data_IF_365821459023
#
_entry.id   IF_365821459023
#
_cell.length_a   1.000
_cell.length_b   1.000
_cell.length_c   1.000
_cell.angle_alpha   90.00
_cell.angle_beta   90.00
_cell.angle_gamma   90.00
#
_symmetry.space_group_name_H-M   'P 1'
#
loop_
_entity.id
_entity.type
_entity.pdbx_description
1 polymer ?
#
# COMPACT_ATOMS: atom_id res chain seq x y z
N UNK A 1 -9.45 -23.48 -43.17
CA UNK A 1 -8.59 -25.07 -43.01
C UNK A 1 -6.36 -24.48 -42.98
N UNK A 2 -6.21 -24.59 -42.15
CA UNK A 2 -4.79 -24.07 -42.11
C UNK A 2 -3.88 -25.39 -41.99
N UNK A 3 -3.43 -25.93 -42.18
CA UNK A 3 -2.98 -27.55 -42.16
C UNK A 3 -1.49 -27.12 -41.45
N UNK A 4 -1.19 -27.39 -40.46
CA UNK A 4 0.14 -27.66 -39.57
C UNK A 4 1.10 -28.36 -40.97
N UNK A 5 2.17 -27.84 -41.21
CA UNK A 5 3.67 -28.17 -42.34
C UNK A 5 4.00 -28.77 -40.72
N UNK A 6 4.14 -29.75 -40.61
CA UNK A 6 5.21 -30.34 -39.51
C UNK A 6 6.48 -29.94 -40.56
N UNK A 7 7.71 -28.87 -39.84
CA UNK A 7 8.49 -28.62 -40.32
C UNK A 7 9.69 -29.97 -40.21
N UNK A 8 10.25 -30.36 -40.71
CA UNK A 8 11.58 -31.15 -40.84
C UNK A 8 12.64 -30.65 -40.56
N UNK A 9 13.03 -31.10 -39.53
CA UNK A 9 14.68 -30.82 -38.83
C UNK A 9 15.54 -31.94 -39.53
N UNK A 10 16.78 -31.16 -39.60
CA UNK A 10 17.73 -32.15 -40.03
C UNK A 10 19.08 -31.72 -38.96
N UNK A 11 19.32 -33.54 -38.46
CA UNK A 11 20.35 -33.74 -37.60
C UNK A 11 21.84 -34.31 -38.70
N UNK A 12 22.71 -33.04 -38.10
CA UNK A 12 23.86 -33.74 -38.80
C UNK A 12 24.71 -34.18 -37.72
N UNK A 13 25.16 -35.67 -37.45
CA UNK A 13 25.90 -36.19 -36.77
C UNK A 13 27.46 -36.01 -36.89
N UNK A 14 28.67 -35.65 -36.78
CA UNK A 14 29.52 -36.00 -36.44
C UNK A 14 30.13 -37.68 -37.42
N UNK A 15 30.85 -37.86 -38.20
CA UNK A 15 30.88 -39.19 -39.03
C UNK A 15 29.72 -39.98 -39.57
N UNK A 16 28.29 -39.13 -39.67
CA UNK A 16 27.71 -39.88 -40.98
C UNK A 16 27.45 -38.55 -41.75
N UNK A 17 27.26 -39.13 -43.43
CA UNK A 17 27.49 -38.25 -44.58
C UNK A 17 26.42 -37.81 -44.66
N UNK A 18 24.82 -38.66 -44.56
CA UNK A 18 23.71 -38.33 -44.28
C UNK A 18 22.63 -38.02 -43.32
N UNK A 19 22.35 -36.49 -43.54
CA UNK A 19 21.58 -35.75 -42.28
C UNK A 19 20.52 -36.93 -42.13
N UNK A 20 19.78 -36.85 -40.93
CA UNK A 20 18.31 -37.89 -40.06
C UNK A 20 17.61 -37.16 -40.52
N UNK A 21 16.81 -37.48 -40.55
CA UNK A 21 15.02 -36.46 -41.09
C UNK A 21 14.66 -36.48 -39.75
N UNK A 22 14.53 -35.63 -38.87
CA UNK A 22 13.64 -35.22 -37.74
C UNK A 22 12.06 -34.80 -38.01
N UNK A 23 10.94 -35.19 -37.75
CA UNK A 23 9.68 -34.77 -37.86
C UNK A 23 9.32 -33.61 -36.42
N UNK A 24 9.37 -32.84 -36.67
CA UNK A 24 9.28 -31.83 -35.28
C UNK A 24 8.08 -30.78 -35.45
N UNK A 25 7.40 -31.33 -34.58
CA UNK A 25 5.35 -30.60 -34.37
C UNK A 25 5.44 -29.49 -33.69
N UNK A 26 5.54 -28.16 -34.08
CA UNK A 26 6.07 -26.53 -33.67
C UNK A 26 4.17 -26.93 -33.43
N UNK A 27 3.53 -26.72 -33.48
CA UNK A 27 1.99 -26.28 -33.38
C UNK A 27 1.88 -26.34 -32.14
N UNK A 28 2.57 -27.71 -30.92
CA UNK A 28 2.29 -27.87 -29.88
C UNK A 28 2.48 -26.75 -29.01
N UNK A 29 4.04 -26.27 -29.38
CA UNK A 29 4.84 -25.45 -28.64
C UNK A 29 4.24 -24.60 -29.01
N UNK A 30 3.91 -23.87 -29.95
CA UNK A 30 3.24 -22.53 -30.25
C UNK A 30 2.00 -22.53 -29.70
N UNK A 31 1.14 -23.23 -29.85
CA UNK A 31 -0.53 -22.80 -28.72
C UNK A 31 0.07 -22.63 -27.43
N UNK A 32 0.98 -23.60 -26.67
CA UNK A 32 0.95 -23.27 -25.48
C UNK A 32 1.46 -21.91 -24.94
N UNK A 33 2.25 -21.34 -26.11
CA UNK A 33 3.11 -20.22 -25.76
C UNK A 33 1.91 -18.90 -25.90
N UNK A 34 1.30 -19.25 -26.86
CA UNK A 34 0.09 -18.04 -27.26
C UNK A 34 -0.68 -18.22 -26.09
N UNK A 35 -1.10 -19.21 -25.89
CA UNK A 35 -2.38 -19.30 -24.54
C UNK A 35 -1.52 -18.89 -23.32
N UNK A 36 0.17 -18.97 -22.95
CA UNK A 36 0.68 -18.35 -22.01
C UNK A 36 1.03 -16.70 -22.05
N UNK A 37 0.91 -16.13 -23.18
CA UNK A 37 0.97 -15.02 -23.80
C UNK A 37 -0.47 -14.55 -23.34
N UNK A 38 -1.72 -14.90 -23.83
CA UNK A 38 -2.98 -14.25 -23.54
C UNK A 38 -3.58 -14.82 -22.32
N UNK A 39 -3.05 -15.77 -21.05
CA UNK A 39 -3.29 -15.33 -19.52
C UNK A 39 -2.04 -14.50 -18.93
N UNK A 40 -1.10 -14.11 -19.70
CA UNK A 40 -0.35 -13.58 -19.33
C UNK A 40 -0.73 -11.87 -19.80
N UNK A 41 -1.39 -11.53 -20.39
CA UNK A 41 -1.96 -10.30 -21.03
C UNK A 41 -3.23 -10.23 -19.85
N UNK A 42 -4.32 -11.10 -19.46
CA UNK A 42 -5.26 -10.56 -19.08
C UNK A 42 -4.97 -10.70 -17.54
N UNK A 43 -3.75 -11.13 -16.86
CA UNK A 43 -3.10 -11.13 -15.49
C UNK A 43 -2.64 -9.55 -15.26
N UNK A 44 -2.22 -9.33 -16.44
CA UNK A 44 -1.47 -8.11 -16.20
C UNK A 44 -2.23 -6.96 -16.01
N UNK A 45 -3.89 -7.02 -17.46
CA UNK A 45 -4.76 -6.29 -17.44
C UNK A 45 -5.43 -5.98 -15.78
N UNK A 46 -5.64 -7.35 -15.34
CA UNK A 46 -6.52 -7.17 -13.81
C UNK A 46 -5.87 -6.92 -12.98
N UNK A 47 -4.37 -7.04 -12.84
CA UNK A 47 -3.63 -6.71 -12.20
C UNK A 47 -3.65 -4.88 -12.06
N UNK A 48 -3.59 -4.39 -13.11
CA UNK A 48 -3.02 -2.88 -13.16
C UNK A 48 -4.65 -2.24 -12.74
N UNK A 49 -5.53 -2.93 -13.32
CA UNK A 49 -6.94 -2.21 -12.99
C UNK A 49 -7.13 -2.53 -11.24
N UNK A 50 -6.81 -3.40 -10.78
CA UNK A 50 -7.02 -3.73 -9.32
C UNK A 50 -6.76 -2.41 -8.43
N UNK A 51 -4.69 -2.26 -8.96
CA UNK A 51 -4.04 -1.39 -8.61
C UNK A 51 -4.75 -0.18 -8.62
N UNK A 52 -5.14 0.02 -10.10
CA UNK A 52 -5.75 1.61 -10.44
C UNK A 52 -6.95 1.68 -8.85
N UNK A 53 -8.01 0.83 -9.06
CA UNK A 53 -8.83 0.92 -8.19
C UNK A 53 -8.39 1.21 -6.68
N UNK A 54 -7.42 0.14 -6.25
CA UNK A 54 -6.91 0.56 -5.07
C UNK A 54 -6.56 2.25 -4.61
N UNK A 55 -5.69 2.85 -4.94
CA UNK A 55 -4.96 3.69 -5.66
C UNK A 55 -6.73 4.70 -5.45
N UNK A 56 -7.05 4.59 -6.17
CA UNK A 56 -8.51 5.57 -6.03
C UNK A 56 -9.51 5.63 -4.79
N UNK A 57 -9.61 4.28 -4.33
CA UNK A 57 -10.12 4.11 -2.53
C UNK A 57 -9.31 5.31 -1.86
N UNK A 58 -7.82 4.74 -2.10
CA UNK A 58 -6.92 4.81 -0.69
C UNK A 58 -7.42 6.72 -0.83
N UNK A 59 -7.03 7.32 -2.66
CA UNK A 59 -7.13 8.42 -2.47
C UNK A 59 -8.89 9.40 -1.87
N UNK A 60 -9.88 8.59 -2.06
CA UNK A 60 -11.18 8.59 -1.67
C UNK A 60 -11.56 8.95 -0.31
N UNK A 61 -10.75 8.01 0.12
CA UNK A 61 -10.47 7.65 2.12
C UNK A 61 -9.74 8.86 2.43
N UNK A 62 -9.05 9.63 1.30
CA UNK A 62 -7.65 10.68 2.29
C UNK A 62 -9.22 11.83 1.83
N UNK A 63 -9.43 12.14 1.11
CA UNK A 63 -10.75 13.08 1.07
C UNK A 63 -11.97 12.97 1.97
N UNK A 64 -12.13 11.98 1.59
CA UNK A 64 -13.44 11.90 2.88
C UNK A 64 -12.69 12.47 4.53
N UNK A 65 -11.72 12.00 4.89
CA UNK A 65 -11.30 12.77 5.78
C UNK A 65 -10.69 13.95 5.84
N UNK A 66 -10.02 14.84 4.97
CA UNK A 66 -9.84 15.78 4.68
C UNK A 66 -11.25 16.50 4.98
N UNK A 67 -12.05 16.25 4.25
CA UNK A 67 -13.34 17.05 4.29
C UNK A 67 -14.37 16.82 5.61
N UNK A 68 -14.27 15.68 6.75
CA UNK A 68 -14.62 15.82 7.91
C UNK A 68 -13.70 16.39 8.69
N UNK A 69 -12.97 16.73 8.54
CA UNK A 69 -11.61 17.69 9.51
C UNK A 69 -12.20 18.92 9.07
N UNK A 70 -12.35 19.23 7.86
CA UNK A 70 -12.91 20.39 7.55
C UNK A 70 -14.35 21.21 8.42
N UNK A 71 -15.21 20.10 8.46
CA UNK A 71 -16.55 20.32 8.92
C UNK A 71 -16.39 20.57 10.72
N UNK A 72 -15.60 19.45 11.08
CA UNK A 72 -15.07 19.30 12.06
C UNK A 72 -15.14 20.92 12.34
N UNK A 73 -14.09 21.65 11.87
CA UNK A 73 -13.16 22.74 12.39
C UNK A 73 -14.13 23.80 11.98
N UNK A 74 -15.31 23.77 11.40
CA UNK A 74 -16.34 24.61 10.81
C UNK A 74 -16.89 24.69 11.64
N UNK A 75 -18.01 23.27 13.06
CA UNK A 75 -18.25 23.44 13.60
C UNK A 75 -17.78 23.80 15.43
N UNK A 76 -16.39 23.73 15.28
CA UNK A 76 -15.52 24.57 16.31
C UNK A 76 -15.52 25.59 16.32
N UNK A 77 -15.25 26.24 15.38
CA UNK A 77 -15.30 27.57 15.36
C UNK A 77 -16.70 28.30 15.56
N UNK A 78 -18.39 27.66 14.91
CA UNK A 78 -19.22 28.27 15.45
C UNK A 78 -19.49 27.63 17.02
N UNK A 79 -19.33 26.64 17.32
CA UNK A 79 -19.41 26.81 19.19
C UNK A 79 -18.36 27.49 19.55
N UNK A 80 -17.11 28.11 19.54
CA UNK A 80 -16.11 28.95 19.58
C UNK A 80 -16.87 30.52 20.03
N UNK A 81 -17.37 31.10 18.38
CA UNK A 81 -18.43 31.69 18.81
C UNK A 81 -19.55 32.12 19.66
N UNK A 82 -20.07 31.18 19.30
CA UNK A 82 -21.37 30.81 20.40
C UNK A 82 -20.90 31.33 21.65
N UNK A 83 -19.75 30.61 22.29
CA UNK A 83 -19.69 30.20 24.00
C UNK A 83 -18.84 31.74 24.15
N UNK A 84 -18.33 32.57 23.33
CA UNK A 84 -17.64 33.65 23.62
C UNK A 84 -18.63 34.81 23.33
N UNK A 85 -19.53 34.87 22.66
CA UNK A 85 -21.04 35.54 22.46
C UNK A 85 -21.71 35.52 23.98
N UNK A 86 -21.86 34.12 24.40
CA UNK A 86 -22.53 34.42 25.93
C UNK A 86 -21.65 34.30 27.02
N UNK A 87 -20.15 34.30 26.82
CA UNK A 87 -19.33 34.54 27.80
C UNK A 87 -19.30 36.34 27.71
N UNK A 88 -19.13 36.66 27.05
CA UNK A 88 -19.05 38.37 26.78
C UNK A 88 -20.20 39.04 27.22
N UNK A 89 -21.50 38.34 26.88
CA UNK A 89 -22.94 38.93 27.06
C UNK A 89 -22.98 38.63 28.85
N UNK A 90 -22.46 37.78 29.23
CA UNK A 90 -22.78 37.42 30.53
C UNK A 90 -21.84 38.54 31.48
N UNK A 91 -20.43 38.23 31.09
CA UNK A 91 -19.35 39.49 31.43
C UNK A 91 -20.21 41.28 31.90
N UNK A 92 -20.74 41.67 30.25
CA UNK A 92 -21.51 42.70 30.19
C UNK A 92 -22.38 43.05 31.74
N UNK A 93 -23.55 41.68 31.63
CA UNK A 93 -24.43 41.88 32.48
C UNK A 93 -23.83 42.14 34.12
N UNK A 94 -22.23 41.01 34.58
CA UNK A 94 -21.84 40.96 35.23
C UNK A 94 -21.44 42.42 35.55
N UNK A 95 -20.74 43.40 34.81
CA UNK A 95 -20.14 44.45 34.52
C UNK A 95 -20.98 45.85 34.95
N UNK A 96 -22.33 45.48 34.65
CA UNK A 96 -23.83 46.59 35.01
C UNK A 96 -24.25 46.17 36.46
N UNK A 97 -24.18 44.98 36.77
CA UNK A 97 -24.64 44.78 38.48
C UNK A 97 -23.53 44.88 39.16
N UNK A 98 -22.07 44.84 38.85
CA UNK A 98 -21.46 45.28 39.89
C UNK A 98 -20.80 47.09 40.23
N UNK A 99 -21.76 47.62 39.00
CA UNK A 99 -21.47 49.02 39.18
C UNK A 99 -22.74 49.72 39.80
N UNK A 100 -24.05 48.78 39.97
CA UNK A 100 -25.31 48.83 40.43
C UNK A 100 -24.93 49.38 42.42
N UNK A 101 -24.99 50.30 42.67
CA UNK A 101 -24.88 50.51 44.38
C UNK A 101 -26.29 49.67 44.94
N UNK A 102 -25.91 48.64 45.92
CA UNK A 102 -27.25 48.08 46.57
C UNK A 102 -27.48 46.97 46.03
N UNK A 103 -26.91 46.03 45.00
CA UNK A 103 -26.60 45.14 44.19
C UNK A 103 -25.35 44.55 43.83
N UNK A 104 -24.68 45.15 43.97
CA UNK A 104 -22.75 44.87 43.72
C UNK A 104 -22.34 43.76 43.99
N UNK A 105 -23.01 43.33 45.09
CA UNK A 105 -22.09 41.56 45.85
C UNK A 105 -22.65 40.82 44.88
N UNK A 106 -23.80 40.61 44.26
CA UNK A 106 -24.68 39.41 43.64
C UNK A 106 -23.76 39.13 42.38
N UNK A 107 -22.68 40.53 41.79
CA UNK A 107 -21.55 40.08 40.72
C UNK A 107 -20.25 39.08 41.47
N UNK A 108 -20.43 38.77 42.20
CA UNK A 108 -19.14 37.80 43.24
C UNK A 108 -19.53 36.13 42.46
N UNK A 109 -18.87 35.85 41.87
CA UNK A 109 -18.26 34.61 41.42
C UNK A 109 -18.02 33.37 42.25
N UNK A 110 -18.87 32.43 42.36
CA UNK A 110 -17.69 31.35 42.88
C UNK A 110 -16.55 30.58 42.44
N UNK A 111 -15.99 30.43 43.59
CA UNK A 111 -14.50 29.70 42.69
C UNK A 111 -14.89 28.65 41.87
N UNK A 112 -14.42 28.83 40.79
CA UNK A 112 -14.76 28.18 39.89
C UNK A 112 -14.25 26.05 40.42
N UNK A 113 -15.10 25.22 40.21
CA UNK A 113 -14.45 24.05 41.24
C UNK A 113 -13.23 23.51 40.19
N UNK A 114 -12.26 23.19 40.65
CA UNK A 114 -11.18 23.26 39.82
C UNK A 114 -11.02 21.82 39.28
N UNK A 115 -10.96 21.72 37.94
CA UNK A 115 -11.20 20.96 37.12
C UNK A 115 -9.73 19.61 37.26
N UNK A 116 -10.25 18.55 37.98
CA UNK A 116 -9.55 17.26 38.97
C UNK A 116 -8.70 16.18 37.78
N UNK A 117 -8.42 17.32 36.52
CA UNK A 117 -7.62 16.54 35.59
C UNK A 117 -6.50 17.45 35.40
N UNK A 118 -5.58 16.98 36.16
CA UNK A 118 -4.14 17.20 36.37
C UNK A 118 -3.44 16.31 37.49
N UNK A 119 -3.74 14.90 36.90
CA UNK A 119 -2.80 14.02 37.39
C UNK A 119 -1.53 14.06 36.72
N UNK A 120 -0.06 14.57 37.50
CA UNK A 120 0.99 14.34 36.30
C UNK A 120 0.65 12.70 36.04
N UNK A 121 1.09 12.44 34.87
CA UNK A 121 0.91 11.26 34.19
C UNK A 121 2.86 11.01 35.18
N UNK A 122 2.73 10.03 35.86
CA UNK A 122 4.14 9.45 36.23
C UNK A 122 4.43 8.41 35.08
N UNK A 123 5.49 8.92 34.86
CA UNK A 123 5.96 7.88 33.68
C UNK A 123 6.52 6.85 34.45
N UNK A 124 5.94 5.68 34.64
CA UNK A 124 6.32 4.16 34.66
C UNK A 124 6.19 3.02 33.91
N UNK A 125 7.03 3.03 32.90
CA UNK A 125 7.11 1.71 32.09
C UNK A 125 7.75 0.64 33.29
N UNK A 126 6.24 -0.64 32.94
CA UNK A 126 7.15 -1.85 33.43
C UNK A 126 7.08 -3.06 32.32
N UNK A 127 7.83 -3.42 31.35
CA UNK A 127 8.42 -4.14 30.82
C UNK A 127 8.28 -5.60 31.95
N UNK A 128 7.73 -6.68 31.66
CA UNK A 128 7.28 -8.11 32.35
C UNK A 128 6.14 -8.05 33.02
N UNK A 129 5.42 -8.51 32.83
CA UNK A 129 4.34 -9.73 33.32
C UNK A 129 4.03 -10.95 32.62
N UNK A 130 4.36 -12.22 33.04
CA UNK A 130 4.33 -13.02 32.45
C UNK A 130 2.69 -13.90 31.94
N UNK A 131 2.55 -14.78 31.50
CA UNK A 131 1.52 -15.79 31.35
C UNK A 131 1.44 -16.81 31.64
N UNK A 132 0.09 -17.09 32.86
CA UNK A 132 -0.52 -18.28 33.41
C UNK A 132 -0.28 -19.61 32.54
N UNK A 133 0.11 -20.79 33.35
CA UNK A 133 0.11 -21.74 32.22
C UNK A 133 -0.75 -22.72 32.66
N UNK A 134 -1.68 -23.13 32.38
CA UNK A 134 -2.93 -24.58 32.42
C UNK A 134 -2.48 -25.40 31.60
N UNK A 135 -2.55 -26.87 32.19
CA UNK A 135 -2.16 -28.28 32.52
C UNK A 135 -2.67 -29.06 31.28
N UNK A 136 -2.20 -29.59 30.01
CA UNK A 136 -3.15 -30.28 28.65
C UNK A 136 -2.68 -32.37 29.54
N UNK A 137 -3.55 -32.95 29.35
CA UNK A 137 -3.68 -34.36 30.17
C UNK A 137 -3.29 -35.32 28.86
N UNK A 138 -2.42 -35.95 28.82
CA UNK A 138 -1.85 -36.96 27.96
C UNK A 138 -2.69 -38.44 27.17
N UNK A 139 -2.38 -38.69 26.03
CA UNK A 139 -3.28 -39.64 25.88
C UNK A 139 -2.18 -40.37 24.77
N UNK A 140 -1.23 -41.26 24.31
CA UNK A 140 -0.76 -42.24 23.49
C UNK A 140 -1.42 -42.43 21.88
N UNK A 141 -0.38 -42.75 20.83
CA UNK A 141 -1.16 -43.34 19.28
C UNK A 141 -1.02 -44.75 18.90
N UNK A 142 -1.60 -45.11 18.55
CA UNK A 142 -1.78 -46.58 17.48
C UNK A 142 -1.70 -46.20 16.15
N UNK A 143 -1.04 -47.05 15.15
CA UNK A 143 -1.04 -46.63 14.25
C UNK A 143 -1.93 -47.32 13.03
N UNK A 144 -2.31 -46.97 11.99
CA UNK A 144 -3.06 -47.75 10.88
C UNK A 144 -3.58 -47.14 9.65
N UNK A 145 -2.78 -46.94 8.66
CA UNK A 145 -2.99 -47.62 7.23
C UNK A 145 -4.35 -46.53 6.28
N UNK A 146 -3.31 -45.66 5.34
CA UNK A 146 -3.36 -45.62 4.47
C UNK A 146 -4.81 -44.82 3.55
N UNK A 147 -4.95 -44.10 2.24
CA UNK A 147 -5.81 -43.09 2.04
C UNK A 147 -6.72 -42.89 0.74
N UNK A 148 -7.37 -41.95 1.11
CA UNK A 148 -8.02 -41.26 -0.32
C UNK A 148 -9.56 -40.89 0.03
N UNK A 149 -9.51 -39.75 0.47
CA UNK A 149 -10.27 -38.48 -0.69
C UNK A 149 -10.36 -37.28 -0.11
N UNK A 150 -10.17 -36.34 -1.06
CA UNK A 150 -10.41 -34.83 -1.17
C UNK A 150 -10.72 -33.70 0.19
N UNK A 151 -10.40 -32.72 -0.08
CA UNK A 151 -9.60 -31.34 0.06
C UNK A 151 -10.52 -30.43 1.43
N UNK A 152 -10.31 -29.85 2.55
CA UNK A 152 -10.62 -29.07 3.40
C UNK A 152 -9.13 -28.12 3.92
N UNK A 153 -9.31 -26.81 3.51
CA UNK A 153 -9.07 -25.74 4.44
C UNK A 153 -8.28 -25.94 5.57
N UNK A 154 -7.01 -25.39 5.45
CA UNK A 154 -6.39 -24.66 6.42
C UNK A 154 -4.95 -24.44 6.27
N UNK A 155 -4.51 -22.93 6.26
CA UNK A 155 -3.21 -22.47 5.89
C UNK A 155 -2.59 -22.82 7.52
N UNK A 156 -1.73 -23.74 7.37
CA UNK A 156 -0.55 -23.75 8.29
C UNK A 156 0.40 -22.48 8.73
N UNK A 157 0.06 -21.98 9.90
CA UNK A 157 0.92 -20.94 10.80
C UNK A 157 1.96 -21.69 11.55
N UNK A 158 3.69 -22.02 10.78
CA UNK A 158 4.50 -22.16 11.84
C UNK A 158 5.26 -21.97 11.22
N UNK A 159 6.48 -20.92 11.33
CA UNK A 159 7.67 -21.12 12.25
C UNK A 159 8.67 -19.73 13.15
N UNK A 160 9.12 -20.99 13.87
CA UNK A 160 9.61 -20.28 15.01
C UNK A 160 10.88 -19.46 14.91
N UNK A 161 11.55 -19.09 15.73
CA UNK A 161 12.28 -18.50 15.75
C UNK A 161 13.81 -19.12 16.03
N UNK A 162 14.70 -19.12 15.52
CA UNK A 162 16.38 -19.42 15.60
C UNK A 162 17.08 -19.06 14.95
N UNK A 163 18.25 -18.74 16.41
CA UNK A 163 18.68 -17.26 16.51
C UNK A 163 20.04 -17.06 15.52
N UNK A 164 20.64 -16.28 15.64
CA UNK A 164 21.86 -15.49 15.58
C UNK A 164 23.02 -15.77 14.39
N UNK A 165 22.45 -14.72 13.29
CA UNK A 165 24.19 -14.98 12.76
C UNK A 165 24.18 -13.28 12.49
N UNK A 166 25.57 -12.50 11.97
CA UNK A 166 25.95 -11.38 12.69
C UNK A 166 26.01 -11.09 10.69
N UNK A 167 25.26 -10.17 10.26
CA UNK A 167 25.35 -9.55 8.99
C UNK A 167 26.03 -8.43 8.86
N UNK A 168 27.40 -8.58 8.56
CA UNK A 168 28.34 -8.03 8.25
C UNK A 168 28.10 -7.77 6.51
N UNK A 169 27.79 -6.06 6.63
CA UNK A 169 27.88 -5.52 5.08
C UNK A 169 29.10 -5.70 4.48
N UNK A 170 29.51 -6.06 3.42
CA UNK A 170 30.94 -5.96 2.62
C UNK A 170 30.97 -3.85 2.28
N UNK A 171 31.75 -3.80 2.71
CA UNK A 171 32.36 -2.46 2.46
C UNK A 171 32.54 -1.75 0.95
N UNK A 172 32.08 -0.83 0.26
CA UNK A 172 32.25 -0.42 -1.10
C UNK A 172 33.88 -0.35 -1.12
N UNK A 173 34.71 -0.35 -1.86
CA UNK A 173 35.77 0.00 -2.43
C UNK A 173 35.67 0.48 -3.63
N UNK A 174 36.16 1.69 -3.87
CA UNK A 174 36.21 2.66 -4.62
C UNK A 174 37.33 2.17 -5.88
N UNK A 175 37.47 2.79 -6.81
CA UNK A 175 38.29 3.24 -8.45
C UNK A 175 38.92 2.19 -8.75
N UNK A 176 39.15 1.69 -10.59
CA UNK A 176 38.47 2.68 -11.55
C UNK A 176 38.76 2.56 -12.90
N UNK A 177 37.60 2.71 -13.96
CA UNK A 177 37.69 3.18 -15.11
C UNK A 177 38.08 1.47 -15.89
N UNK A 178 37.34 1.11 -17.03
CA UNK A 178 37.20 0.36 -18.48
C UNK A 178 36.06 -0.27 -18.60
N UNK A 179 35.21 0.66 -19.25
CA UNK A 179 34.11 -0.17 -19.95
C UNK A 179 34.51 0.28 -21.64
N UNK A 180 34.75 -0.96 -22.21
CA UNK A 180 34.96 -0.38 -23.41
C UNK A 180 33.45 -0.25 -24.30
N UNK A 181 33.80 1.16 -25.27
CA UNK A 181 32.35 1.74 -25.63
C UNK A 181 31.68 0.66 -26.42
N UNK A 182 29.74 0.90 -26.14
CA UNK A 182 29.11 0.64 -27.03
C UNK A 182 28.65 1.34 -28.07
N UNK A 183 28.65 0.90 -29.20
CA UNK A 183 28.13 2.27 -30.52
C UNK A 183 26.69 2.66 -30.19
N UNK A 184 27.04 4.05 -30.03
CA UNK A 184 25.65 4.69 -30.23
C UNK A 184 25.33 5.10 -31.71
N UNK A 185 24.10 4.40 -32.16
CA UNK A 185 23.47 4.77 -32.95
C UNK A 185 22.12 5.00 -33.07
N UNK A 186 21.22 5.92 -33.27
CA UNK A 186 19.87 6.22 -33.58
C UNK A 186 19.14 6.94 -33.20
N UNK A 187 19.32 8.43 -33.19
CA UNK A 187 18.58 9.24 -32.92
C UNK A 187 17.21 9.09 -33.72
N UNK A 188 16.11 9.50 -33.00
CA UNK A 188 15.01 9.67 -33.38
C UNK A 188 14.09 10.17 -32.48
N UNK A 189 13.74 11.82 -32.65
CA UNK A 189 12.87 12.55 -33.62
C UNK A 189 11.46 12.81 -32.81
N UNK A 190 11.50 13.38 -32.06
CA UNK A 190 10.46 14.08 -31.17
C UNK A 190 9.95 14.53 -32.32
N UNK A 191 8.01 14.71 -32.54
CA UNK A 191 7.14 15.51 -33.36
C UNK A 191 7.21 16.54 -32.74
N UNK A 192 7.65 17.42 -32.64
CA UNK A 192 7.30 18.93 -32.49
C UNK A 192 5.81 19.19 -33.14
N UNK A 193 4.60 19.01 -32.21
CA UNK A 193 3.26 19.71 -32.75
C UNK A 193 3.64 21.16 -33.18
N UNK A 194 3.64 21.37 -34.32
CA UNK A 194 3.71 22.89 -34.88
C UNK A 194 2.22 23.54 -34.76
N UNK A 195 2.02 24.37 -34.29
CA UNK A 195 0.75 25.02 -34.19
C UNK A 195 0.24 25.79 -35.22
N UNK A 196 -0.68 26.00 -35.85
CA UNK A 196 -1.41 26.63 -37.43
C UNK A 196 -1.35 28.26 -36.94
N UNK A 197 -0.31 28.81 -37.49
CA UNK A 197 0.32 30.78 -37.64
C UNK A 197 -1.40 31.22 -38.04
N UNK A 198 -2.09 32.20 -37.33
CA UNK A 198 -2.85 32.79 -37.86
C UNK A 198 -2.97 33.56 -38.84
N UNK A 199 -3.11 33.87 -39.98
CA UNK A 199 -3.32 34.11 -41.16
C UNK A 199 -2.75 36.04 -41.14
N UNK A 200 -2.22 36.42 -42.49
CA UNK A 200 -1.56 37.20 -43.31
C UNK A 200 -3.12 38.41 -43.56
N UNK A 201 -2.78 39.00 -42.97
CA UNK A 201 -4.24 40.43 -43.60
C UNK A 201 -3.52 41.27 -44.81
N UNK A 202 -4.27 41.76 -45.94
CA UNK A 202 -3.95 42.48 -46.94
C UNK A 202 -3.81 41.76 -48.23
N UNK A 203 -4.34 41.69 -49.52
CA UNK A 203 -4.17 42.45 -50.31
C UNK A 203 -6.14 43.03 -50.81
#
# INVERSE_FOLDING_TARGET
MSGAKGQQAFLALPGSDSPIHLYVDYSKASKKADEKRRRNAVASTRHRRKKKIMQEEDTKQLQKLRDEGRQLETKLEELTHQRDFYRDDRNRLRDIVSQTPGISHLATRPSSPASARSSPCVERSPLMAAPLTMPSQKGEPCPGERPADSPDSSMSMYSTPRGAHPSALPPMQDLPSSVPSRPTSAASSMPRRVLPSLGNILS
#
